data_IF_912625383251
#
_entry.id   IF_912625383251
#
_cell.length_a   1.000
_cell.length_b   1.000
_cell.length_c   1.000
_cell.angle_alpha   90.00
_cell.angle_beta   90.00
_cell.angle_gamma   90.00
#
_symmetry.space_group_name_H-M   'P 1'
#
loop_
_entity.id
_entity.type
_entity.pdbx_description
1 polymer ?
#
# COMPACT_ATOMS: atom_id res chain seq x y z
N UNK A 1 -3.04 -19.45 62.59
CA UNK A 1 -3.60 -17.87 62.56
C UNK A 1 -2.85 -16.79 62.01
N UNK A 2 -3.00 -15.82 61.15
CA UNK A 2 -2.04 -14.81 60.48
C UNK A 2 -1.01 -15.05 59.34
N UNK A 3 -2.04 -14.57 58.68
CA UNK A 3 -1.33 -14.67 57.02
C UNK A 3 -0.28 -13.63 56.65
N UNK A 4 0.66 -13.37 56.15
CA UNK A 4 1.40 -12.64 55.03
C UNK A 4 1.74 -13.57 53.38
N UNK A 5 1.21 -12.40 53.07
CA UNK A 5 0.94 -12.14 51.33
C UNK A 5 2.16 -12.95 50.65
N UNK A 6 2.03 -14.05 49.68
CA UNK A 6 2.86 -13.90 48.36
C UNK A 6 2.23 -14.01 47.44
N UNK A 7 3.33 -13.49 46.30
CA UNK A 7 3.14 -13.19 44.85
C UNK A 7 2.13 -11.88 44.51
N UNK A 8 2.52 -10.93 44.35
CA UNK A 8 2.99 -10.09 42.71
C UNK A 8 1.73 -9.87 42.00
N UNK A 9 1.22 -8.50 41.94
CA UNK A 9 -0.02 -8.61 40.97
C UNK A 9 1.06 -8.43 39.63
N UNK A 10 0.99 -9.46 38.90
CA UNK A 10 1.57 -9.58 37.23
C UNK A 10 0.48 -8.31 37.08
N UNK A 11 0.76 -7.24 36.83
CA UNK A 11 0.53 -6.30 36.23
C UNK A 11 0.31 -6.62 35.06
N UNK A 12 -0.15 -7.54 34.14
CA UNK A 12 -0.80 -7.79 32.85
C UNK A 12 -0.22 -6.21 32.24
N UNK A 13 0.57 -5.82 31.66
CA UNK A 13 0.81 -4.76 30.59
C UNK A 13 0.12 -5.17 29.58
N UNK A 14 -1.16 -3.95 29.16
CA UNK A 14 -1.49 -4.58 28.45
C UNK A 14 -0.55 -4.39 27.06
N UNK A 15 -0.80 -5.71 26.64
CA UNK A 15 0.02 -6.10 24.58
C UNK A 15 -0.51 -4.66 24.16
N UNK A 16 0.64 -3.35 24.20
CA UNK A 16 0.39 -1.74 23.64
C UNK A 16 0.38 -2.49 22.49
N UNK A 17 -0.87 -1.63 21.94
CA UNK A 17 -1.78 -1.71 20.61
C UNK A 17 -0.73 -0.77 19.79
N UNK A 18 -0.17 0.35 20.43
CA UNK A 18 1.50 0.68 19.51
C UNK A 18 1.95 0.08 18.55
N UNK A 19 2.55 -1.48 19.16
CA UNK A 19 3.24 -2.43 18.41
C UNK A 19 2.83 -2.12 16.80
N UNK A 20 1.17 -3.03 17.35
CA UNK A 20 0.48 -2.97 16.23
C UNK A 20 -0.03 -2.23 15.55
N UNK A 21 0.22 -0.65 15.95
CA UNK A 21 0.04 0.28 14.92
C UNK A 21 1.15 0.44 14.31
N UNK A 22 2.25 0.21 15.18
CA UNK A 22 3.62 0.72 14.06
C UNK A 22 3.70 -0.46 13.01
N UNK A 23 2.95 -1.61 13.34
CA UNK A 23 3.05 -2.66 12.10
C UNK A 23 2.29 -2.39 11.05
N UNK A 24 0.71 -1.96 11.62
CA UNK A 24 0.06 -1.30 10.60
C UNK A 24 0.51 0.01 10.18
N UNK A 25 1.01 1.01 11.06
CA UNK A 25 1.90 2.14 10.20
C UNK A 25 2.95 2.25 9.33
N UNK A 26 3.59 0.70 9.20
CA UNK A 26 4.43 -0.12 8.59
C UNK A 26 4.25 -0.57 7.46
N UNK A 27 3.14 -0.69 7.80
CA UNK A 27 2.12 -2.31 6.50
C UNK A 27 1.23 -0.77 5.64
N UNK A 28 1.15 0.26 6.39
CA UNK A 28 0.42 0.91 5.79
C UNK A 28 1.54 2.35 5.94
N UNK A 29 2.46 2.61 6.04
CA UNK A 29 3.39 3.22 5.75
C UNK A 29 4.02 3.08 4.26
N UNK A 30 3.47 1.88 3.41
CA UNK A 30 3.57 1.95 2.03
C UNK A 30 2.04 2.10 1.29
N UNK A 31 1.36 2.80 1.78
CA UNK A 31 -0.33 3.19 1.89
C UNK A 31 -1.17 2.91 2.70
N UNK A 32 -1.19 3.22 4.48
CA UNK A 32 -2.52 3.89 4.62
C UNK A 32 -2.35 4.11 6.59
N UNK A 33 -2.29 5.42 5.92
CA UNK A 33 -2.78 5.82 7.21
C UNK A 33 -4.18 5.95 7.70
N UNK A 34 -4.70 5.35 8.91
CA UNK A 34 -6.15 5.53 9.66
C UNK A 34 -7.43 5.32 8.95
N UNK A 35 -7.89 4.50 9.61
CA UNK A 35 -8.88 3.38 9.10
C UNK A 35 -10.41 4.44 8.74
N UNK A 36 -10.51 5.74 8.40
CA UNK A 36 -11.55 6.74 8.91
C UNK A 36 -12.10 7.39 7.51
N UNK A 37 -11.18 7.15 6.49
CA UNK A 37 -11.26 8.38 5.06
C UNK A 37 -11.09 7.08 4.00
N UNK A 38 -12.45 6.30 3.57
CA UNK A 38 -11.41 5.51 2.56
C UNK A 38 -11.40 6.64 1.09
N UNK A 39 -10.02 6.69 1.37
CA UNK A 39 -9.03 6.58 0.16
C UNK A 39 -9.40 7.16 -0.92
N UNK A 40 -9.68 8.64 -0.80
CA UNK A 40 -9.11 9.44 -2.16
C UNK A 40 -7.70 9.18 -2.12
N UNK A 41 -6.93 8.46 -2.18
CA UNK A 41 -5.61 8.32 -2.55
C UNK A 41 -5.66 8.52 -3.96
N UNK A 42 -4.94 9.00 -5.32
CA UNK A 42 -5.45 9.29 -6.44
C UNK A 42 -4.35 7.78 -6.90
N UNK A 43 -4.73 7.10 -8.22
CA UNK A 43 -4.21 6.09 -8.72
C UNK A 43 -2.77 6.24 -9.12
N UNK A 44 -2.33 7.98 -9.08
CA UNK A 44 -1.04 7.98 -9.50
C UNK A 44 -0.32 8.00 -8.17
N UNK A 45 -0.54 8.08 -6.61
CA UNK A 45 0.15 7.39 -5.48
C UNK A 45 0.30 6.25 -5.79
N UNK A 46 -0.99 5.53 -5.23
CA UNK A 46 -1.30 4.08 -5.67
C UNK A 46 -0.15 3.19 -6.54
N UNK A 47 0.55 3.87 -7.48
CA UNK A 47 1.42 3.14 -8.54
C UNK A 47 2.43 3.52 -8.91
N UNK A 48 2.71 4.84 -7.86
CA UNK A 48 3.96 5.63 -8.27
C UNK A 48 4.91 4.85 -8.60
N UNK A 49 5.42 3.50 -7.88
CA UNK A 49 6.44 2.32 -8.50
C UNK A 49 6.21 2.12 -10.04
N UNK A 50 5.18 1.55 -10.03
CA UNK A 50 4.83 0.77 -10.81
C UNK A 50 4.74 2.24 -12.75
N UNK A 51 4.36 3.04 -12.66
CA UNK A 51 4.33 4.41 -13.19
C UNK A 51 6.05 5.18 -13.45
N UNK A 52 7.04 4.96 -12.60
CA UNK A 52 8.30 4.81 -12.86
C UNK A 52 8.86 3.74 -13.68
N UNK A 53 8.40 2.77 -13.34
CA UNK A 53 8.99 1.38 -13.92
C UNK A 53 8.75 1.35 -15.22
N UNK A 54 7.12 2.33 -15.83
CA UNK A 54 6.56 2.58 -17.16
C UNK A 54 7.74 3.34 -17.88
N UNK A 55 7.96 4.29 -17.05
CA UNK A 55 8.84 5.69 -17.64
C UNK A 55 10.27 5.59 -18.08
N UNK A 56 11.06 4.47 -17.16
CA UNK A 56 11.74 3.68 -17.66
C UNK A 56 11.96 3.16 -18.65
N UNK A 57 10.83 2.03 -19.11
CA UNK A 57 10.65 1.91 -20.22
C UNK A 57 10.34 2.92 -21.45
N UNK A 58 10.13 4.14 -21.34
CA UNK A 58 9.56 4.94 -22.42
C UNK A 58 8.11 5.52 -22.56
N UNK A 59 7.47 4.89 -21.60
CA UNK A 59 6.16 5.34 -21.10
C UNK A 59 5.96 6.18 -20.76
N UNK A 60 5.84 7.46 -21.09
CA UNK A 60 6.32 8.80 -19.71
C UNK A 60 4.78 9.41 -19.74
N UNK A 61 3.80 8.67 -20.31
CA UNK A 61 2.25 9.06 -20.49
C UNK A 61 2.08 8.84 -18.80
N UNK A 62 1.64 9.58 -17.77
CA UNK A 62 1.26 8.90 -16.43
C UNK A 62 -0.48 8.67 -16.95
N UNK A 63 -1.09 8.86 -17.40
CA UNK A 63 -2.31 8.65 -17.63
C UNK A 63 -2.79 7.40 -18.32
N UNK A 64 -2.44 7.03 -19.49
CA UNK A 64 -2.10 5.67 -20.43
C UNK A 64 -1.82 4.64 -19.77
N UNK A 65 -0.80 5.19 -18.59
CA UNK A 65 0.11 4.40 -17.38
C UNK A 65 -0.79 3.58 -16.27
N UNK A 66 -1.84 4.47 -15.70
CA UNK A 66 -2.81 4.57 -15.26
C UNK A 66 -3.34 3.98 -15.47
N UNK A 67 -4.41 3.96 -16.28
CA UNK A 67 -5.36 3.26 -17.10
C UNK A 67 -5.28 1.65 -16.92
N UNK A 68 -3.75 1.35 -17.82
CA UNK A 68 -3.42 0.03 -17.96
C UNK A 68 -3.13 -0.25 -16.55
N UNK A 69 -2.73 0.59 -15.87
CA UNK A 69 -2.20 -0.29 -14.54
C UNK A 69 -3.49 -0.21 -13.37
N UNK A 70 -4.36 0.18 -13.75
CA UNK A 70 -5.94 -0.08 -13.06
C UNK A 70 -6.68 -1.31 -14.49
N UNK A 71 -6.65 -1.08 -15.00
CA UNK A 71 -7.19 -2.83 -16.17
C UNK A 71 -6.18 -3.77 -15.54
N UNK A 72 -4.85 -3.67 -15.40
CA UNK A 72 -4.00 -4.68 -14.56
C UNK A 72 -4.04 -4.93 -13.09
N UNK A 73 -4.89 -4.02 -12.69
CA UNK A 73 -4.78 -4.31 -10.83
C UNK A 73 -3.66 -4.41 -10.80
N UNK A 74 -2.80 -3.44 -11.33
CA UNK A 74 -1.06 -2.97 -10.69
C UNK A 74 -0.23 -3.99 -11.46
N UNK A 75 -0.10 -4.85 -11.90
CA UNK A 75 0.69 -5.32 -12.68
C UNK A 75 1.61 -4.75 -13.34
N UNK A 76 2.87 -4.31 -14.07
CA UNK A 76 3.35 -3.49 -14.45
C UNK A 76 3.30 -3.92 -16.22
N UNK A 77 3.23 -5.58 -16.22
CA UNK A 77 3.83 -5.98 -17.55
C UNK A 77 2.70 -6.14 -17.68
N UNK A 78 1.47 -6.75 -17.47
CA UNK A 78 0.56 -6.29 -18.31
C UNK A 78 -0.02 -5.61 -19.17
N UNK A 79 -0.22 -3.97 -18.52
CA UNK A 79 0.27 -2.80 -18.29
C UNK A 79 0.66 -2.58 -19.64
N UNK A 80 2.57 -2.64 -19.47
CA UNK A 80 3.12 -2.89 -20.79
C UNK A 80 2.72 -3.31 -22.29
N UNK A 81 1.78 -4.81 -21.88
CA UNK A 81 1.45 -5.04 -23.12
C UNK A 81 0.33 -4.70 -23.47
N UNK A 82 -0.46 -3.89 -22.44
CA UNK A 82 -2.00 -2.85 -22.92
C UNK A 82 -1.51 -1.92 -23.85
N UNK A 83 -0.54 -1.45 -23.43
CA UNK A 83 0.31 0.26 -23.66
C UNK A 83 0.54 0.12 -25.22
N UNK A 84 1.56 -1.19 -25.21
CA UNK A 84 2.21 -1.59 -26.62
C UNK A 84 1.24 -2.13 -27.42
N UNK A 85 -0.03 -2.25 -27.15
CA UNK A 85 -1.18 -2.89 -28.14
C UNK A 85 -2.23 -1.68 -28.29
N UNK A 86 -2.75 -0.43 -27.33
CA UNK A 86 -3.11 0.79 -27.72
C UNK A 86 -2.68 1.74 -28.38
N UNK A 87 -0.44 2.09 -28.44
CA UNK A 87 -0.10 2.74 -29.32
C UNK A 87 -0.07 1.85 -30.95
N UNK A 88 -0.21 0.41 -30.91
CA UNK A 88 -0.39 0.11 -32.20
C UNK A 88 -1.61 0.30 -33.12
N UNK A 89 -2.89 0.37 -32.00
CA UNK A 89 -4.24 0.45 -32.69
C UNK A 89 -4.52 2.09 -33.15
N UNK A 90 -3.52 2.84 -32.80
CA UNK A 90 -3.69 4.38 -33.26
C UNK A 90 -2.90 4.85 -34.03
N UNK A 91 -2.60 4.55 -35.11
CA UNK A 91 -2.15 4.78 -36.44
C UNK A 91 -2.56 4.03 -37.69
#
# INVERSE_FOLDING_TARGET
MLFFSHNGSVTVLPIDNARLETLMNMFGGLGTGTPSHALNVPPEELYATQLLNLQEMGFMDPQENIQALIATTGNVYAAVERLLVLGNLGQ
#
